data_IF_786650951642
#
_entry.id   IF_786650951642
#
_cell.length_a   1.000
_cell.length_b   1.000
_cell.length_c   1.000
_cell.angle_alpha   90.00
_cell.angle_beta   90.00
_cell.angle_gamma   90.00
#
_symmetry.space_group_name_H-M   'P 1'
#
loop_
_entity.id
_entity.type
_entity.pdbx_description
1 polymer ?
#
# COMPACT_ATOMS: atom_id res chain seq x y z
N UNK A 1 -13.70 1.89 -35.06
CA UNK A 1 -12.60 1.08 -34.21
C UNK A 1 -12.47 1.98 -33.07
N UNK A 2 -13.30 0.86 -32.42
CA UNK A 2 -14.26 1.64 -31.08
C UNK A 2 -12.54 1.73 -30.06
N UNK A 3 -12.48 2.78 -29.45
CA UNK A 3 -11.53 2.85 -28.62
C UNK A 3 -11.74 1.90 -27.14
N UNK A 4 -10.47 1.19 -26.79
CA UNK A 4 -10.33 0.23 -25.60
C UNK A 4 -10.11 1.84 -24.51
N UNK A 5 -11.18 1.94 -23.86
CA UNK A 5 -11.08 2.53 -22.57
C UNK A 5 -11.05 1.82 -21.63
N UNK A 6 -9.72 1.69 -20.73
CA UNK A 6 -9.84 0.67 -20.00
C UNK A 6 -10.72 1.27 -18.76
N UNK A 7 -11.32 0.70 -18.21
CA UNK A 7 -12.52 0.83 -17.54
C UNK A 7 -12.34 0.86 -16.11
N UNK A 8 -11.83 2.03 -15.87
CA UNK A 8 -11.35 2.40 -14.88
C UNK A 8 -12.44 2.45 -13.90
N UNK A 9 -13.08 1.75 -12.85
CA UNK A 9 -13.94 1.46 -12.03
C UNK A 9 -13.36 2.36 -11.33
N UNK A 10 -13.79 2.74 -10.32
CA UNK A 10 -13.00 3.57 -9.25
C UNK A 10 -12.88 3.35 -8.21
N UNK A 11 -11.94 2.78 -7.63
CA UNK A 11 -10.97 2.04 -6.44
C UNK A 11 -11.70 2.43 -5.09
N UNK A 12 -12.63 1.41 -4.43
CA UNK A 12 -12.72 1.88 -3.40
C UNK A 12 -11.43 2.56 -2.25
N UNK A 13 -11.89 3.43 -1.29
CA UNK A 13 -10.63 3.53 -0.45
C UNK A 13 -10.23 2.51 0.39
N UNK A 14 -11.41 1.18 0.62
CA UNK A 14 -11.08 0.22 1.51
C UNK A 14 -10.52 -0.79 0.31
N UNK A 15 -10.44 -0.63 -0.99
CA UNK A 15 -9.31 -1.70 -1.69
C UNK A 15 -8.10 -0.95 -1.69
N UNK A 16 -8.12 0.36 -1.66
CA UNK A 16 -6.85 0.76 -1.66
C UNK A 16 -5.57 0.33 -0.16
N UNK A 17 -6.34 0.92 0.82
CA UNK A 17 -5.91 0.53 1.96
C UNK A 17 -5.81 -1.16 2.35
N UNK A 18 -6.67 -2.38 1.76
CA UNK A 18 -6.33 -3.68 1.54
C UNK A 18 -5.22 -3.64 0.68
N UNK A 19 -5.02 -3.12 -0.39
CA UNK A 19 -3.75 -3.22 -1.54
C UNK A 19 -2.23 -2.84 -0.46
N UNK A 20 -2.60 -1.42 0.18
CA UNK A 20 -1.18 -1.30 0.68
C UNK A 20 -1.09 -2.39 1.93
N UNK A 21 -2.04 -2.20 2.67
CA UNK A 21 -1.46 -3.83 3.75
C UNK A 21 -1.18 -4.92 3.13
N UNK A 22 -1.50 -5.46 1.98
CA UNK A 22 -0.65 -6.54 1.31
C UNK A 22 0.64 -6.43 0.75
N UNK A 23 1.18 -4.67 0.55
CA UNK A 23 2.45 -4.40 -0.20
C UNK A 23 3.41 -4.28 1.09
N UNK A 24 3.08 -3.67 1.75
CA UNK A 24 3.77 -3.69 2.87
C UNK A 24 4.14 -4.72 3.97
N UNK A 25 3.19 -5.71 3.80
CA UNK A 25 3.38 -7.09 4.59
C UNK A 25 4.43 -7.80 3.61
N UNK A 26 4.22 -7.73 2.53
CA UNK A 26 5.29 -8.40 1.13
C UNK A 26 6.78 -7.69 1.41
N UNK A 27 6.87 -6.37 1.47
CA UNK A 27 8.25 -5.60 1.23
C UNK A 27 8.25 -5.02 3.10
N UNK A 28 8.08 -4.95 4.01
CA UNK A 28 8.33 -4.33 4.91
C UNK A 28 9.13 -5.79 6.08
N UNK A 29 9.49 -6.53 5.53
CA UNK A 29 10.44 -7.53 5.96
C UNK A 29 10.85 -7.65 7.35
N UNK A 30 11.95 -7.12 8.14
CA UNK A 30 12.41 -7.14 9.33
C UNK A 30 11.73 -5.84 9.75
N UNK A 31 11.29 -4.74 9.39
CA UNK A 31 10.55 -3.68 9.71
C UNK A 31 8.91 -3.41 9.96
N UNK A 32 8.32 -4.76 9.47
CA UNK A 32 6.81 -5.53 9.76
C UNK A 32 6.87 -5.87 11.23
N UNK A 33 7.84 -6.45 11.72
CA UNK A 33 7.98 -6.70 13.67
C UNK A 33 7.77 -5.29 14.42
N UNK A 34 8.29 -4.26 14.12
CA UNK A 34 8.26 -2.64 14.57
C UNK A 34 7.05 -2.40 15.04
N UNK A 35 5.65 -2.98 13.18
CA UNK A 35 4.82 -2.55 13.71
C UNK A 35 3.78 -3.33 14.46
N UNK A 36 4.04 -4.56 15.01
CA UNK A 36 3.85 -5.66 15.40
C UNK A 36 3.16 -5.12 17.33
N UNK A 37 4.80 -4.16 17.23
CA UNK A 37 3.92 -3.63 18.74
C UNK A 37 2.72 -2.74 18.96
N UNK A 38 2.16 -1.75 17.94
CA UNK A 38 0.91 -1.42 17.70
C UNK A 38 -0.16 -1.66 17.98
N UNK A 39 -1.31 -1.17 18.25
CA UNK A 39 -2.85 -1.54 18.22
C UNK A 39 -2.81 -1.99 16.87
N UNK A 40 -3.76 -2.92 16.70
CA UNK A 40 -4.49 -3.29 15.21
C UNK A 40 -4.65 -1.83 14.17
N UNK A 41 -5.76 -1.11 14.62
CA UNK A 41 -6.25 0.02 13.88
C UNK A 41 -4.80 0.69 13.76
N UNK A 42 -3.77 1.62 14.06
CA UNK A 42 -2.62 1.91 13.96
C UNK A 42 -1.89 1.26 13.26
N UNK A 43 -1.78 0.15 13.28
CA UNK A 43 -1.03 -1.14 12.05
C UNK A 43 -1.65 -0.85 10.49
N UNK A 44 -2.91 -0.51 10.73
CA UNK A 44 -3.46 -0.61 9.22
C UNK A 44 -3.39 1.04 8.83
N UNK A 45 -2.73 2.06 9.30
CA UNK A 45 -2.49 3.19 9.28
C UNK A 45 -1.32 3.01 8.67
N UNK A 46 -0.54 2.94 9.52
CA UNK A 46 1.15 2.25 8.99
C UNK A 46 1.10 1.67 7.75
N UNK A 47 0.22 0.46 7.44
CA UNK A 47 0.41 -0.09 6.16
C UNK A 47 0.50 0.74 5.11
N UNK A 48 -0.52 1.95 5.05
CA UNK A 48 -0.91 2.96 3.89
C UNK A 48 0.76 3.72 3.85
N UNK A 49 1.00 4.23 4.97
CA UNK A 49 2.36 5.40 5.15
C UNK A 49 3.35 4.68 4.11
N UNK A 50 3.60 3.22 5.10
CA UNK A 50 4.56 2.68 4.37
C UNK A 50 4.96 2.54 2.36
N UNK A 51 3.43 2.30 2.26
CA UNK A 51 3.31 1.89 1.02
C UNK A 51 3.69 3.11 -0.21
N UNK A 52 3.12 4.24 0.80
CA UNK A 52 3.43 5.48 0.14
C UNK A 52 4.84 5.58 -0.11
N UNK A 53 5.43 5.82 1.25
CA UNK A 53 7.08 5.87 1.57
C UNK A 53 7.76 4.86 0.29
N UNK A 54 7.63 3.96 0.30
CA UNK A 54 8.25 2.89 -0.46
C UNK A 54 7.68 3.12 -2.01
N UNK A 55 6.97 3.58 -2.38
CA UNK A 55 6.16 3.80 -3.29
C UNK A 55 7.32 5.23 -4.35
N UNK A 56 7.71 6.26 -3.40
CA UNK A 56 8.62 7.16 -3.86
C UNK A 56 9.86 6.93 -3.79
N UNK A 57 10.51 5.97 -2.94
CA UNK A 57 11.96 5.42 -2.79
C UNK A 57 11.80 4.58 -4.35
N UNK A 58 10.93 3.87 -4.54
CA UNK A 58 11.35 3.25 -5.99
C UNK A 58 11.49 4.11 -6.95
N UNK A 59 10.42 5.26 -6.65
CA UNK A 59 10.68 6.14 -7.94
C UNK A 59 12.26 7.03 -7.71
N UNK A 60 12.61 7.33 -6.69
CA UNK A 60 13.71 8.00 -6.27
C UNK A 60 15.22 7.15 -6.63
N UNK A 61 15.24 5.70 -6.49
CA UNK A 61 16.03 5.03 -7.08
C UNK A 61 16.23 4.39 -8.89
N UNK A 62 15.65 4.86 -9.34
CA UNK A 62 15.18 4.64 -10.50
C UNK A 62 15.76 5.90 -11.50
#
# INVERSE_FOLDING_TARGET
MSADQPTTTPLTIEQSAQYCQRLSRRRAGNFYFAFLTLPKPDRQDMSILYAFMRHCDDIGDE
#
